data_IF_015058666841
#
_entry.id   IF_015058666841
#
_cell.length_a   1.000
_cell.length_b   1.000
_cell.length_c   1.000
_cell.angle_alpha   90.00
_cell.angle_beta   90.00
_cell.angle_gamma   90.00
#
_symmetry.space_group_name_H-M   'P 1'
#
loop_
_entity.id
_entity.type
_entity.pdbx_description
1 polymer ?
#
# COMPACT_ATOMS: atom_id res chain seq x y z
N UNK A 1 -2.26 -24.01 -3.36
CA UNK A 1 -1.68 -23.55 -2.48
C UNK A 1 -2.58 -22.35 -1.84
N UNK A 2 -2.55 -22.46 -0.49
CA UNK A 2 -3.04 -21.36 -0.11
C UNK A 2 -1.99 -20.41 0.33
N UNK A 3 -2.98 -19.14 1.19
CA UNK A 3 -1.82 -17.88 1.14
C UNK A 3 -0.21 -18.13 2.40
N UNK A 4 -1.64 -19.16 3.43
CA UNK A 4 -0.30 -19.38 4.69
C UNK A 4 0.88 -20.20 3.92
N UNK A 5 0.23 -21.11 3.19
CA UNK A 5 1.48 -22.26 2.44
C UNK A 5 2.57 -21.61 1.31
N UNK A 6 1.78 -20.43 1.08
CA UNK A 6 2.77 -19.79 0.54
C UNK A 6 3.65 -18.66 1.09
N UNK A 7 3.06 -18.64 2.24
CA UNK A 7 4.53 -17.78 3.25
C UNK A 7 5.54 -18.69 3.91
N UNK A 8 4.73 -20.07 4.59
CA UNK A 8 5.41 -20.72 4.45
C UNK A 8 6.83 -21.67 3.81
N UNK A 9 6.32 -21.75 2.16
CA UNK A 9 7.14 -22.00 1.64
C UNK A 9 8.46 -20.44 1.02
N UNK A 10 8.20 -19.78 0.97
CA UNK A 10 8.82 -18.59 0.98
C UNK A 10 9.95 -18.49 2.11
N UNK A 11 9.17 -18.62 3.35
CA UNK A 11 10.05 -18.67 4.57
C UNK A 11 11.07 -20.15 4.45
N UNK A 12 11.22 -21.19 4.14
CA UNK A 12 11.93 -21.99 3.80
C UNK A 12 13.09 -21.90 2.82
N UNK A 13 12.17 -20.94 1.53
CA UNK A 13 13.46 -21.00 0.99
C UNK A 13 14.24 -19.60 0.67
N UNK A 14 14.91 -18.96 1.72
CA UNK A 14 14.65 -17.29 2.17
C UNK A 14 15.81 -17.02 1.17
N UNK A 15 16.81 -17.83 0.41
CA UNK A 15 17.54 -17.42 -0.51
C UNK A 15 16.76 -17.07 -1.98
N UNK A 16 16.02 -18.17 -2.36
CA UNK A 16 15.13 -17.95 -3.22
C UNK A 16 14.56 -16.20 -3.62
N UNK A 17 14.27 -15.98 -2.48
CA UNK A 17 13.32 -14.76 -2.10
C UNK A 17 14.39 -13.79 -1.93
N UNK A 18 15.27 -14.00 -1.38
CA UNK A 18 16.50 -12.31 -1.19
C UNK A 18 17.25 -12.55 -2.61
N UNK A 19 17.38 -13.16 -3.69
CA UNK A 19 18.24 -13.19 -4.81
C UNK A 19 17.07 -12.52 -5.31
N UNK A 20 15.61 -12.65 -5.62
CA UNK A 20 14.65 -12.51 -6.81
C UNK A 20 14.75 -10.61 -6.26
N UNK A 21 14.47 -10.24 -4.96
CA UNK A 21 14.53 -9.21 -4.32
C UNK A 21 15.82 -7.94 -4.92
N UNK A 22 17.16 -8.82 -4.73
CA UNK A 22 18.44 -7.97 -4.81
C UNK A 22 18.64 -7.92 -6.57
N UNK A 23 17.99 -9.36 -7.33
CA UNK A 23 18.56 -9.21 -8.89
C UNK A 23 18.07 -8.08 -9.19
N UNK A 24 16.61 -7.98 -9.01
CA UNK A 24 15.71 -6.86 -9.79
C UNK A 24 16.62 -5.42 -9.94
N UNK A 25 17.00 -4.80 -8.47
CA UNK A 25 17.64 -3.46 -8.83
C UNK A 25 18.88 -3.73 -9.50
N UNK A 26 19.96 -4.79 -9.29
CA UNK A 26 20.72 -4.86 -10.30
C UNK A 26 20.37 -5.31 -11.73
N UNK A 27 19.30 -5.42 -11.85
CA UNK A 27 19.09 -5.55 -13.44
C UNK A 27 18.66 -4.09 -13.67
N UNK A 28 17.79 -3.58 -13.37
CA UNK A 28 17.61 -1.95 -13.17
C UNK A 28 19.00 -1.31 -13.38
N UNK A 29 19.48 -1.45 -12.83
CA UNK A 29 20.90 -0.44 -12.92
C UNK A 29 21.56 -0.86 -13.86
N UNK A 30 21.14 -1.95 -14.55
CA UNK A 30 22.50 -2.38 -15.83
C UNK A 30 21.69 -1.71 -17.19
N UNK A 31 20.04 -1.88 -16.88
CA UNK A 31 19.55 -1.54 -17.92
C UNK A 31 19.02 -0.37 -18.45
N UNK A 32 19.80 0.57 -16.43
CA UNK A 32 19.65 2.26 -16.67
C UNK A 32 21.07 2.18 -17.52
N UNK A 33 22.44 1.75 -17.22
CA UNK A 33 24.27 1.77 -17.95
C UNK A 33 23.92 1.55 -19.52
N UNK A 34 22.81 0.67 -20.03
CA UNK A 34 22.70 0.08 -21.45
C UNK A 34 22.00 0.84 -21.84
N UNK A 35 20.51 1.60 -21.35
CA UNK A 35 19.70 2.57 -21.95
C UNK A 35 20.19 3.76 -22.37
N UNK A 36 20.64 4.45 -21.31
CA UNK A 36 21.26 5.10 -21.17
C UNK A 36 20.45 6.79 -21.52
N UNK A 37 20.30 7.44 -22.45
CA UNK A 37 19.20 8.55 -23.10
C UNK A 37 18.12 7.94 -23.34
N UNK A 38 18.13 6.83 -24.02
CA UNK A 38 17.26 6.07 -25.12
C UNK A 38 15.78 5.08 -23.98
N UNK A 39 15.97 4.98 -22.61
CA UNK A 39 14.97 4.35 -21.51
C UNK A 39 13.62 4.83 -22.35
N UNK A 40 13.70 6.06 -22.71
CA UNK A 40 11.81 6.22 -22.78
C UNK A 40 11.79 5.35 -24.02
N UNK A 41 12.45 5.11 -25.25
CA UNK A 41 12.03 4.21 -26.64
C UNK A 41 11.81 3.05 -26.00
N UNK A 42 11.31 2.15 -27.31
CA UNK A 42 10.94 0.76 -27.77
C UNK A 42 12.78 0.29 -27.40
N UNK A 43 12.89 -1.01 -27.17
CA UNK A 43 12.61 -2.07 -25.87
C UNK A 43 12.37 -1.20 -24.69
N UNK A 44 13.38 -0.65 -24.05
CA UNK A 44 13.48 -0.05 -22.73
C UNK A 44 12.59 0.49 -22.30
N UNK A 45 11.44 0.85 -22.60
CA UNK A 45 10.35 1.16 -21.70
C UNK A 45 9.34 0.37 -21.48
N UNK A 46 9.49 -1.34 -22.54
CA UNK A 46 8.66 -2.35 -21.95
C UNK A 46 9.54 -3.34 -20.36
N UNK A 47 11.15 -2.93 -20.90
CA UNK A 47 11.58 -3.65 -19.88
C UNK A 47 11.43 -3.22 -18.21
N UNK A 48 11.44 -1.62 -18.74
CA UNK A 48 11.78 -0.54 -16.88
C UNK A 48 9.88 -1.27 -16.66
N UNK A 49 8.65 -1.14 -17.87
CA UNK A 49 7.91 -1.50 -16.90
C UNK A 49 7.51 -2.78 -16.46
N UNK A 50 7.99 -3.83 -17.31
CA UNK A 50 8.11 -5.18 -16.53
C UNK A 50 8.96 -4.96 -14.94
N UNK A 51 9.80 -4.40 -14.90
CA UNK A 51 10.69 -4.47 -13.64
C UNK A 51 9.77 -3.69 -12.50
N UNK A 52 9.15 -2.37 -13.36
CA UNK A 52 8.36 -1.75 -12.00
C UNK A 52 7.08 -3.05 -11.56
N UNK A 53 6.39 -3.49 -12.40
CA UNK A 53 5.33 -4.04 -12.19
C UNK A 53 5.96 -4.98 -10.86
N UNK A 54 7.22 -5.79 -11.33
CA UNK A 54 7.99 -7.19 -10.61
C UNK A 54 8.31 -6.48 -9.21
N UNK A 55 8.70 -5.62 -8.79
CA UNK A 55 8.55 -5.21 -7.71
C UNK A 55 7.71 -4.34 -6.93
N UNK A 56 6.99 -3.57 -7.62
CA UNK A 56 5.48 -2.67 -7.30
C UNK A 56 4.51 -3.61 -6.49
N UNK A 57 4.34 -4.64 -7.62
CA UNK A 57 3.12 -5.23 -6.93
C UNK A 57 3.21 -5.94 -5.36
N UNK A 58 4.56 -6.80 -5.01
CA UNK A 58 4.90 -7.43 -3.92
C UNK A 58 5.43 -6.01 -2.92
N UNK A 59 5.97 -5.21 -3.32
CA UNK A 59 6.59 -3.55 -2.53
C UNK A 59 5.14 -3.19 -1.44
N UNK A 60 3.83 -3.17 -2.65
CA UNK A 60 2.71 -2.40 -1.88
C UNK A 60 1.86 -3.31 -1.08
N UNK A 61 1.78 -4.85 -2.08
CA UNK A 61 1.08 -5.62 -0.76
C UNK A 61 2.02 -5.86 0.52
N UNK A 62 3.09 -5.99 0.96
CA UNK A 62 3.79 -6.11 2.07
C UNK A 62 3.87 -4.64 2.40
N UNK A 63 4.15 -3.51 2.07
CA UNK A 63 3.38 -2.32 2.43
C UNK A 63 2.45 -1.98 3.26
N UNK A 64 0.94 -2.40 2.32
CA UNK A 64 -0.05 -2.12 3.09
C UNK A 64 -0.96 -3.27 3.93
N UNK A 65 0.20 -4.37 3.80
CA UNK A 65 0.11 -5.48 5.30
C UNK A 65 0.30 -4.64 6.52
N UNK A 66 1.84 -4.39 6.22
CA UNK A 66 2.41 -3.55 7.47
C UNK A 66 2.22 -2.17 7.86
N UNK A 67 1.14 -1.52 7.23
CA UNK A 67 -0.06 -0.38 7.66
C UNK A 67 -1.02 -0.90 8.36
N UNK A 68 -1.79 -2.07 7.97
CA UNK A 68 -3.09 -2.65 8.68
C UNK A 68 -2.38 -3.67 9.96
N UNK A 69 -1.20 -3.89 9.84
CA UNK A 69 -0.58 -4.28 11.34
C UNK A 69 -0.32 -3.40 12.12
N UNK A 70 -0.09 -2.18 11.64
CA UNK A 70 0.54 -1.07 12.33
C UNK A 70 -1.01 -0.40 13.05
N UNK A 71 -2.00 -0.46 12.15
CA UNK A 71 -2.97 0.76 12.81
C UNK A 71 -3.93 -0.18 13.22
N UNK A 72 -3.96 -1.32 12.79
CA UNK A 72 -5.58 -2.02 13.98
C UNK A 72 -4.76 -3.26 14.76
N UNK A 73 -3.54 -3.76 14.65
CA UNK A 73 -3.06 -4.80 15.64
C UNK A 73 -2.05 -3.89 16.93
N UNK A 74 -3.26 -3.22 17.76
CA UNK A 74 -2.49 -2.17 18.87
C UNK A 74 -1.54 -2.85 19.47
N UNK A 75 -0.95 -4.24 19.40
CA UNK A 75 -0.22 -4.79 20.54
C UNK A 75 0.43 -6.36 20.13
N UNK A 76 0.40 -6.84 18.31
CA UNK A 76 1.18 -7.61 18.07
C UNK A 76 2.57 -7.55 17.70
N UNK A 77 3.66 -8.30 18.11
CA UNK A 77 5.05 -8.14 18.15
C UNK A 77 5.41 -8.09 16.93
N UNK A 78 5.82 -6.63 16.91
CA UNK A 78 6.54 -5.60 15.82
C UNK A 78 8.06 -6.37 15.42
N UNK A 79 8.23 -7.30 16.95
CA UNK A 79 9.28 -8.16 16.57
C UNK A 79 9.28 -9.39 15.88
N UNK A 80 8.13 -10.02 15.76
CA UNK A 80 7.65 -10.95 15.09
C UNK A 80 7.69 -10.87 12.84
N UNK A 81 8.29 -9.43 13.29
CA UNK A 81 7.63 -9.39 11.40
C UNK A 81 9.09 -9.57 10.60
N UNK A 82 8.59 -10.58 9.77
CA UNK A 82 9.61 -11.39 9.53
C UNK A 82 9.94 -10.55 8.06
N UNK A 83 11.40 -9.92 8.65
CA UNK A 83 11.78 -9.12 7.70
C UNK A 83 12.52 -9.50 6.04
N UNK A 84 12.05 -10.52 5.46
CA UNK A 84 12.70 -11.14 4.48
C UNK A 84 11.10 -10.72 3.51
N UNK A 85 9.68 -10.91 4.22
CA UNK A 85 8.44 -11.03 3.37
C UNK A 85 7.96 -9.70 3.75
N UNK A 86 8.13 -8.78 4.89
CA UNK A 86 7.81 -7.32 4.56
C UNK A 86 8.80 -6.39 4.70
N UNK A 87 10.27 -6.36 4.88
CA UNK A 87 10.84 -4.93 5.12
C UNK A 87 11.43 -4.91 3.12
N UNK A 88 11.72 -6.39 3.10
CA UNK A 88 12.71 -6.35 1.63
C UNK A 88 12.26 -6.19 0.78
N UNK A 89 10.81 -6.59 0.59
CA UNK A 89 10.07 -6.29 -0.70
C UNK A 89 10.02 -4.84 -0.98
N UNK A 90 9.83 -3.97 0.06
CA UNK A 90 9.46 -2.48 0.17
C UNK A 90 11.02 -1.74 -0.10
N UNK A 91 11.97 -2.33 0.28
CA UNK A 91 12.93 -1.98 0.11
C UNK A 91 14.08 -1.69 -0.66
N UNK A 92 13.22 -2.99 -1.66
CA UNK A 92 13.93 -3.65 -3.23
C UNK A 92 13.22 -2.49 -3.90
N UNK A 93 11.82 -1.96 -3.31
CA UNK A 93 10.97 -1.25 -4.59
C UNK A 93 11.29 0.06 -4.43
N UNK A 94 11.57 0.54 -3.13
CA UNK A 94 11.91 2.00 -3.16
C UNK A 94 13.52 2.19 -4.11
N UNK A 95 14.57 0.98 -3.52
CA UNK A 95 16.12 1.19 -4.24
C UNK A 95 15.49 0.99 -5.56
N UNK A 96 14.83 0.01 -6.31
CA UNK A 96 14.49 0.15 -7.60
C UNK A 96 13.93 1.03 -8.34
N UNK A 97 13.03 1.66 -7.95
CA UNK A 97 12.22 2.69 -8.60
C UNK A 97 13.41 4.11 -8.27
N UNK A 98 13.96 4.20 -7.24
CA UNK A 98 15.22 5.55 -7.10
C UNK A 98 16.11 5.11 -8.27
N UNK A 99 16.44 4.42 -8.53
CA UNK A 99 17.56 3.53 -9.52
C UNK A 99 16.61 4.03 -11.10
N UNK A 100 15.19 3.41 -11.30
CA UNK A 100 14.53 4.31 -12.53
C UNK A 100 14.65 5.27 -12.61
N UNK A 101 13.89 6.15 -11.50
CA UNK A 101 13.33 7.79 -11.95
C UNK A 101 14.62 8.62 -11.68
N UNK A 102 15.97 7.85 -11.37
CA UNK A 102 17.36 8.60 -12.59
C UNK A 102 17.54 8.64 -13.65
N UNK A 103 17.11 7.53 -14.65
CA UNK A 103 17.34 7.13 -15.90
C UNK A 103 15.89 7.73 -16.94
N UNK A 104 15.05 7.34 -16.01
CA UNK A 104 13.63 7.55 -17.21
C UNK A 104 12.53 8.63 -16.24
N UNK A 105 12.08 9.61 -16.35
CA UNK A 105 10.60 9.97 -16.17
C UNK A 105 9.43 9.17 -16.11
N UNK A 106 8.80 8.90 -14.65
CA UNK A 106 7.88 7.55 -14.62
C UNK A 106 6.61 7.68 -15.52
N UNK A 107 6.37 9.23 -15.94
CA UNK A 107 5.59 9.33 -16.86
C UNK A 107 5.73 8.45 -18.60
N UNK A 108 6.72 8.22 -18.66
CA UNK A 108 7.18 7.42 -19.78
C UNK A 108 6.84 6.09 -19.37
N UNK A 109 6.23 5.41 -18.48
CA UNK A 109 6.29 4.20 -18.26
C UNK A 109 5.34 3.61 -18.39
N UNK A 110 4.75 2.62 -19.01
CA UNK A 110 3.34 2.17 -19.47
C UNK A 110 2.69 1.86 -17.86
N UNK A 111 1.41 1.92 -17.52
CA UNK A 111 1.11 1.28 -16.48
C UNK A 111 1.27 1.68 -15.26
N UNK A 112 2.40 3.08 -15.38
CA UNK A 112 3.11 3.35 -13.77
C UNK A 112 1.82 4.43 -13.18
N UNK A 113 0.53 5.02 -13.98
CA UNK A 113 -0.38 5.74 -13.50
C UNK A 113 -1.26 4.52 -12.38
N UNK A 114 -1.72 3.54 -13.22
CA UNK A 114 -2.10 2.94 -12.56
C UNK A 114 -1.85 2.05 -11.23
N UNK A 115 -0.46 1.90 -11.07
CA UNK A 115 0.25 1.58 -9.68
C UNK A 115 0.14 2.44 -8.79
N UNK A 116 0.21 4.19 -9.22
CA UNK A 116 -0.26 5.11 -8.21
C UNK A 116 -1.53 5.46 -7.59
N UNK A 117 -2.68 5.16 -8.94
CA UNK A 117 -4.04 4.93 -8.91
C UNK A 117 -4.34 4.07 -7.12
N UNK A 118 -3.50 2.99 -8.01
CA UNK A 118 -3.87 1.30 -6.61
C UNK A 118 -3.31 1.78 -5.20
N UNK A 119 -2.15 2.31 -4.83
CA UNK A 119 -1.52 2.88 -3.62
C UNK A 119 -2.58 3.80 -3.05
N UNK A 120 -2.90 5.15 -4.14
CA UNK A 120 -3.74 6.11 -3.30
C UNK A 120 -5.40 5.51 -3.07
N UNK A 121 -5.86 4.50 -3.48
CA UNK A 121 -7.24 3.73 -3.49
C UNK A 121 -6.89 3.15 -1.25
N UNK A 122 -6.13 2.30 -2.00
CA UNK A 122 -5.27 1.58 -0.48
C UNK A 122 -5.14 2.23 0.39
N UNK A 123 -4.75 3.40 0.46
CA UNK A 123 -3.95 4.40 1.39
C UNK A 123 -5.43 4.92 1.67
N UNK A 124 -6.55 5.33 0.62
CA UNK A 124 -7.93 5.77 1.26
C UNK A 124 -8.37 4.69 1.85
N UNK A 125 -8.69 3.74 1.49
CA UNK A 125 -9.52 3.07 1.92
C UNK A 125 -9.22 2.85 3.63
N UNK A 126 -7.77 2.38 4.38
CA UNK A 126 -7.03 2.56 5.31
C UNK A 126 -7.17 3.56 6.05
N UNK A 127 -7.13 5.21 5.41
CA UNK A 127 -7.72 6.05 6.08
C UNK A 127 -8.87 6.18 6.77
N UNK A 128 -10.08 5.42 6.49
CA UNK A 128 -11.38 5.26 6.06
C UNK A 128 -11.42 4.92 7.04
N UNK A 129 -11.00 3.43 6.80
CA UNK A 129 -11.18 2.12 7.91
C UNK A 129 -10.65 2.56 9.34
N UNK A 130 -9.72 3.27 9.53
CA UNK A 130 -8.38 3.84 10.53
C UNK A 130 -9.36 4.48 11.52
N UNK A 131 -10.42 5.73 10.65
CA UNK A 131 -11.06 6.59 11.07
C UNK A 131 -12.33 5.50 11.61
N UNK A 132 -12.98 4.94 11.27
CA UNK A 132 -13.83 4.25 11.79
C UNK A 132 -13.34 3.09 12.49
N UNK A 133 -12.48 2.76 12.87
CA UNK A 133 -11.58 2.47 13.84
C UNK A 133 -11.46 3.06 15.31
N UNK A 134 -11.19 4.45 15.03
CA UNK A 134 -10.98 5.25 16.05
C UNK A 134 -11.84 5.49 16.73
N UNK A 135 -13.06 5.94 15.64
CA UNK A 135 -14.21 6.55 16.07
C UNK A 135 -15.04 5.51 16.94
N UNK A 136 -14.58 4.59 16.73
CA UNK A 136 -15.27 3.13 17.65
C UNK A 136 -16.93 3.06 17.03
N UNK A 137 -17.22 3.29 15.49
CA UNK A 137 -18.48 3.13 14.55
C UNK A 137 -18.47 1.48 14.61
N UNK A 138 -17.42 0.68 14.94
CA UNK A 138 -17.22 -0.88 14.30
C UNK A 138 -17.58 -1.43 15.61
N UNK A 139 -17.14 -0.69 17.02
CA UNK A 139 -18.12 -0.97 18.13
C UNK A 139 -19.47 -0.84 18.45
N UNK A 140 -20.11 -0.15 17.38
CA UNK A 140 -21.21 0.21 17.07
C UNK A 140 -22.22 -0.83 16.58
N UNK A 141 -21.98 -2.17 17.12
CA UNK A 141 -22.78 -3.51 16.61
C UNK A 141 -23.53 -4.01 17.85
N UNK A 142 -22.89 -3.98 19.27
CA UNK A 142 -23.48 -3.96 20.53
C UNK A 142 -24.25 -2.64 21.02
N UNK A 143 -24.94 -1.62 20.63
CA UNK A 143 -25.04 -0.48 20.90
C UNK A 143 -26.75 -0.49 21.12
N UNK A 144 -27.65 -0.88 22.19
CA UNK A 144 -28.70 -0.80 22.08
C UNK A 144 -29.30 0.42 21.32
N UNK A 145 -29.94 -0.29 20.57
CA UNK A 145 -31.32 0.57 19.61
C UNK A 145 -31.50 1.88 19.97
N UNK A 146 -32.23 1.98 21.35
CA UNK A 146 -32.21 3.60 21.96
C UNK A 146 -31.17 4.51 21.70
N UNK A 147 -29.64 3.72 21.68
CA UNK A 147 -29.17 4.93 22.27
C UNK A 147 -28.53 5.51 20.50
N UNK A 148 -28.77 4.74 19.69
CA UNK A 148 -28.82 5.57 18.07
C UNK A 148 -30.14 6.12 17.89
N UNK A 149 -31.47 5.71 18.27
CA UNK A 149 -32.39 7.10 18.36
C UNK A 149 -32.26 8.26 18.62
N UNK A 150 -31.32 8.03 19.73
CA UNK A 150 -31.15 9.52 20.83
C UNK A 150 -29.53 10.56 20.06
N UNK A 151 -28.93 9.87 19.30
CA UNK A 151 -28.03 10.28 18.53
C UNK A 151 -28.75 10.99 17.69
N UNK A 152 -29.99 10.00 16.95
CA UNK A 152 -30.18 11.01 15.59
C UNK A 152 -31.44 11.72 15.71
N UNK A 153 -32.04 11.87 17.21
CA UNK A 153 -32.68 12.64 17.62
C UNK A 153 -31.56 14.32 17.80
N UNK A 154 -30.89 13.95 18.80
CA UNK A 154 -30.11 14.84 18.73
C UNK A 154 -29.31 15.42 17.77
N UNK A 155 -29.36 14.82 16.90
CA UNK A 155 -28.43 15.54 15.59
C UNK A 155 -30.00 16.59 14.88
N UNK A 156 -30.95 15.88 14.59
CA UNK A 156 -32.16 16.35 14.05
C UNK A 156 -32.93 17.99 15.00
N UNK A 157 -32.28 17.67 16.23
CA UNK A 157 -32.76 18.95 17.27
C UNK A 157 -31.98 20.31 17.07
N UNK A 158 -30.00 19.82 16.61
CA UNK A 158 -29.45 20.52 16.63
C UNK A 158 -28.91 21.35 15.41
N UNK A 159 -29.23 20.33 13.97
CA UNK A 159 -29.71 20.78 12.84
C UNK A 159 -30.88 21.91 12.67
N UNK A 160 -32.16 21.43 13.25
CA UNK A 160 -33.25 22.47 13.24
C UNK A 160 -33.14 23.40 14.03
N UNK A 161 -32.21 23.69 15.03
CA UNK A 161 -31.73 25.29 15.94
C UNK A 161 -30.93 25.64 14.38
N UNK A 162 -30.13 24.83 14.34
CA UNK A 162 -28.66 25.68 13.29
C UNK A 162 -29.40 26.33 12.41
N UNK A 163 -30.42 25.59 11.80
CA UNK A 163 -31.15 26.21 10.54
C UNK A 163 -31.80 27.29 10.78
N UNK A 164 -32.53 27.35 11.96
CA UNK A 164 -33.49 28.54 12.70
C UNK A 164 -32.64 29.62 13.08
N UNK A 165 -31.32 29.60 13.38
CA UNK A 165 -30.14 30.45 13.75
C UNK A 165 -29.69 30.82 12.52
N UNK A 166 -29.14 30.13 11.22
CA UNK A 166 -29.24 30.86 10.15
C UNK A 166 -30.30 31.75 9.27
N UNK A 167 -31.77 31.40 9.55
CA UNK A 167 -32.90 32.33 9.44
C UNK A 167 -33.16 33.27 9.77
N UNK A 168 -32.75 33.68 10.98
CA UNK A 168 -33.62 35.01 11.62
C UNK A 168 -32.17 35.73 11.81
#
# INVERSE_FOLDING_TARGET
MTLRELFDYLHDNPFIVLAYFLLIPIVALFAGFASKNEGHKSPWKYLYSAIVFMVCVPGIFAAALAVYLFLFERGGSIFNVNLLTQVLPILSMVTTLGIIKRNISFAYIPGFGKLSDLIMMIASVFIVMYLLDRLHLIAWINLPVIWLLIIVVAFLIVFRFALKRMMS
#
